data_IF_697502861997
#
_entry.id   IF_697502861997
#
_cell.length_a   1.000
_cell.length_b   1.000
_cell.length_c   1.000
_cell.angle_alpha   90.00
_cell.angle_beta   90.00
_cell.angle_gamma   90.00
#
_symmetry.space_group_name_H-M   'P 1'
#
loop_
_entity.id
_entity.type
_entity.pdbx_description
1 polymer ?
#
# COMPACT_ATOMS: atom_id res chain seq x y z
N UNK A 1 7.29 -72.43 -9.40
CA UNK A 1 6.41 -72.73 -8.11
C UNK A 1 6.39 -71.76 -7.43
N UNK A 2 5.02 -70.70 -8.39
CA UNK A 2 3.61 -70.42 -7.79
C UNK A 2 4.07 -69.81 -6.10
N UNK A 3 3.09 -68.50 -6.25
CA UNK A 3 1.93 -67.62 -5.59
C UNK A 3 2.56 -66.10 -6.02
N UNK A 4 1.48 -65.47 -6.72
CA UNK A 4 -0.09 -65.75 -6.38
C UNK A 4 -0.37 -64.74 -5.22
N UNK A 5 -0.87 -63.66 -5.10
CA UNK A 5 -1.72 -62.91 -4.34
C UNK A 5 -1.49 -61.67 -4.04
N UNK A 6 -2.63 -60.85 -3.82
CA UNK A 6 -3.51 -60.74 -4.07
C UNK A 6 -3.91 -59.13 -3.77
N UNK A 7 -4.31 -58.76 -5.28
CA UNK A 7 -4.64 -57.33 -5.27
C UNK A 7 -5.81 -57.05 -4.34
N UNK A 8 -5.84 -56.38 -3.29
CA UNK A 8 -7.26 -55.37 -2.61
C UNK A 8 -7.33 -54.08 -3.45
N UNK A 9 -8.11 -54.45 -4.16
CA UNK A 9 -8.88 -52.81 -4.62
C UNK A 9 -9.63 -52.15 -3.66
N UNK A 10 -9.50 -51.41 -2.78
CA UNK A 10 -9.67 -50.50 -1.53
C UNK A 10 -10.45 -49.48 -2.25
N UNK A 11 -11.93 -49.59 -3.09
CA UNK A 11 -12.99 -48.48 -3.11
C UNK A 11 -13.33 -47.83 -2.15
N UNK A 12 -12.78 -46.74 -2.09
CA UNK A 12 -13.34 -45.55 -0.98
C UNK A 12 -14.09 -44.94 -1.52
N UNK A 13 -15.44 -44.80 -1.15
CA UNK A 13 -16.28 -44.55 -1.71
C UNK A 13 -16.35 -42.77 -1.33
N UNK A 14 -16.47 -41.71 -2.53
CA UNK A 14 -17.22 -40.62 -2.74
C UNK A 14 -18.12 -40.19 -1.36
N UNK A 15 -16.81 -39.18 -0.74
CA UNK A 15 -18.10 -38.63 0.62
C UNK A 15 -17.55 -36.95 -0.41
N UNK A 16 -18.75 -36.15 -0.85
CA UNK A 16 -18.54 -35.31 -1.78
C UNK A 16 -19.30 -34.70 -0.43
N UNK A 17 -18.01 -33.86 0.44
CA UNK A 17 -18.56 -32.59 1.02
C UNK A 17 -18.65 -31.46 0.30
N UNK A 18 -19.81 -31.02 -0.25
CA UNK A 18 -20.02 -30.06 -1.21
C UNK A 18 -19.90 -29.15 -0.09
N UNK A 19 -18.81 -28.38 0.43
CA UNK A 19 -19.27 -27.14 1.56
C UNK A 19 -19.79 -26.06 0.52
N UNK A 20 -21.09 -26.14 1.53
CA UNK A 20 -21.98 -25.21 0.85
C UNK A 20 -21.31 -23.80 1.45
N UNK A 21 -20.65 -22.80 -0.05
CA UNK A 21 -20.49 -21.65 -0.07
C UNK A 21 -21.64 -21.09 1.02
N UNK A 22 -21.83 -20.69 2.14
CA UNK A 22 -22.21 -19.92 2.90
C UNK A 22 -21.95 -18.71 2.06
N UNK A 23 -22.72 -17.97 1.10
CA UNK A 23 -22.39 -16.80 0.95
C UNK A 23 -23.41 -16.35 2.38
N UNK A 24 -22.22 -15.71 3.18
CA UNK A 24 -22.72 -14.78 4.62
C UNK A 24 -22.53 -13.31 3.68
N UNK A 25 -24.12 -13.10 3.23
CA UNK A 25 -24.38 -11.63 3.16
C UNK A 25 -23.99 -10.60 4.12
N UNK A 26 -22.78 -10.54 4.56
CA UNK A 26 -22.47 -9.39 5.48
C UNK A 26 -22.29 -7.80 4.98
N UNK A 27 -23.64 -7.52 4.14
CA UNK A 27 -23.39 -6.50 4.28
C UNK A 27 -22.97 -5.55 5.59
N UNK A 28 -22.39 -4.50 5.58
CA UNK A 28 -22.64 -3.58 6.73
C UNK A 28 -21.14 -3.32 7.45
N UNK A 29 -20.28 -3.99 7.40
CA UNK A 29 -18.95 -3.51 7.45
C UNK A 29 -18.67 -2.69 6.60
N UNK A 30 -18.14 -1.13 6.08
CA UNK A 30 -17.66 -0.76 5.16
C UNK A 30 -15.85 -1.02 5.83
N UNK A 31 -15.53 -1.82 4.97
CA UNK A 31 -14.59 -2.30 4.98
C UNK A 31 -13.44 -1.00 4.65
N UNK A 32 -12.80 -0.53 6.03
CA UNK A 32 -12.07 0.53 5.23
C UNK A 32 -11.26 0.34 4.35
N UNK A 33 -11.27 1.31 3.38
CA UNK A 33 -10.16 1.46 2.34
C UNK A 33 -8.71 1.97 3.47
N UNK A 34 -7.56 0.93 3.52
CA UNK A 34 -6.65 1.53 3.74
C UNK A 34 -5.72 2.45 3.51
N UNK A 35 -5.03 3.56 3.80
CA UNK A 35 -4.32 4.80 2.95
C UNK A 35 -3.42 3.95 2.18
N UNK A 36 -3.35 4.17 1.10
CA UNK A 36 -2.32 4.61 0.18
C UNK A 36 -1.67 5.85 -0.16
N UNK A 37 -0.72 5.33 -1.00
CA UNK A 37 0.13 5.97 -1.09
C UNK A 37 1.02 5.77 -3.04
N UNK A 38 0.69 6.50 -3.46
CA UNK A 38 1.27 5.88 -4.85
C UNK A 38 2.07 7.17 -5.71
N UNK A 39 2.49 6.47 -7.11
CA UNK A 39 3.55 7.72 -7.36
C UNK A 39 2.53 8.11 -8.94
N UNK A 40 2.75 8.92 -9.21
CA UNK A 40 2.13 9.31 -10.63
C UNK A 40 2.49 8.64 -11.78
N UNK A 41 4.28 8.14 -11.51
CA UNK A 41 4.21 7.19 -13.11
C UNK A 41 5.03 6.16 -12.30
N UNK A 42 5.42 5.42 -13.22
CA UNK A 42 6.56 4.04 -12.76
C UNK A 42 7.71 4.14 -12.67
N UNK A 43 7.99 5.11 -13.66
CA UNK A 43 9.41 5.50 -14.13
C UNK A 43 9.47 7.03 -13.83
N UNK A 44 10.96 7.31 -13.34
CA UNK A 44 11.77 9.33 -13.46
C UNK A 44 12.56 9.43 -13.30
N UNK A 45 13.50 10.23 -13.97
CA UNK A 45 14.69 10.89 -13.94
C UNK A 45 15.33 11.07 -12.52
N UNK A 46 16.61 10.80 -12.36
CA UNK A 46 17.14 11.27 -10.96
C UNK A 46 17.15 13.17 -11.10
N UNK A 47 16.50 14.00 -9.95
CA UNK A 47 16.50 15.46 -10.17
C UNK A 47 15.27 15.71 -10.69
N UNK A 48 14.54 14.48 -11.18
CA UNK A 48 12.81 15.21 -11.22
C UNK A 48 11.69 15.33 -10.35
N UNK A 49 11.12 15.64 -10.76
CA UNK A 49 9.79 16.27 -10.01
C UNK A 49 8.45 15.71 -10.35
N UNK A 50 8.24 14.72 -8.99
CA UNK A 50 7.39 13.68 -9.28
C UNK A 50 6.04 13.89 -8.31
N UNK A 51 4.62 13.40 -9.16
CA UNK A 51 3.27 13.76 -7.79
C UNK A 51 3.38 12.31 -6.98
N UNK A 52 3.46 12.20 -5.84
CA UNK A 52 2.67 11.37 -5.00
C UNK A 52 0.84 11.66 -5.20
N UNK A 53 0.76 10.53 -4.81
CA UNK A 53 -0.69 10.47 -4.60
C UNK A 53 -1.16 10.07 -3.65
N UNK A 54 -2.26 10.60 -2.97
CA UNK A 54 -2.41 9.72 -1.20
C UNK A 54 -4.17 9.66 -1.37
N UNK A 55 -4.25 8.52 -0.81
CA UNK A 55 -5.60 8.03 -1.18
C UNK A 55 -6.09 7.67 0.32
N UNK A 56 -7.89 8.14 0.84
CA UNK A 56 -7.90 7.24 1.51
C UNK A 56 -6.97 7.76 3.51
N UNK A 57 -6.44 8.85 3.35
CA UNK A 57 -5.58 9.97 4.19
C UNK A 57 -6.62 10.48 5.44
N UNK A 58 -7.01 9.10 6.67
CA UNK A 58 -8.15 9.50 7.51
C UNK A 58 -7.73 9.48 8.56
N UNK A 59 -7.92 9.46 9.43
CA UNK A 59 -7.73 9.21 10.95
C UNK A 59 -8.09 7.91 11.63
N UNK A 60 -9.30 7.35 10.91
CA UNK A 60 -10.50 5.96 11.35
C UNK A 60 -11.47 6.17 10.19
N UNK A 61 -12.71 5.51 10.44
CA UNK A 61 -13.34 4.97 9.44
C UNK A 61 -14.81 5.68 9.89
N UNK A 62 -15.89 5.66 9.22
CA UNK A 62 -17.37 5.97 9.55
C UNK A 62 -17.87 4.23 9.13
N UNK A 63 -17.66 3.79 10.44
CA UNK A 63 -18.60 2.36 10.70
C UNK A 63 -19.70 2.56 11.00
N UNK A 64 -20.71 3.69 11.36
CA UNK A 64 -22.04 4.10 12.03
C UNK A 64 -21.81 4.44 13.45
N UNK A 65 -20.20 4.04 14.08
CA UNK A 65 -20.63 4.38 15.77
C UNK A 65 -20.02 5.47 16.17
N UNK A 66 -19.78 6.19 15.36
CA UNK A 66 -19.92 7.73 15.77
C UNK A 66 -18.69 8.02 15.63
N UNK A 67 -17.81 7.57 15.42
CA UNK A 67 -16.00 7.82 15.27
C UNK A 67 -15.60 9.36 14.42
N UNK A 68 -15.20 10.14 14.91
CA UNK A 68 -14.98 11.12 14.03
C UNK A 68 -14.04 10.79 13.01
N UNK A 69 -14.49 10.94 11.80
CA UNK A 69 -13.42 10.68 10.49
C UNK A 69 -12.40 12.05 10.54
N UNK A 70 -11.39 12.41 10.42
CA UNK A 70 -10.61 13.47 9.91
C UNK A 70 -9.33 13.39 9.26
N UNK A 71 -9.47 14.30 8.19
CA UNK A 71 -8.08 13.92 7.42
C UNK A 71 -6.60 14.03 7.84
N UNK A 72 -6.01 13.35 7.67
CA UNK A 72 -4.61 13.10 8.15
C UNK A 72 -3.72 14.47 7.37
N UNK A 73 -2.52 14.54 7.83
CA UNK A 73 -1.55 15.60 7.98
C UNK A 73 -0.29 15.40 7.47
N UNK A 74 0.05 15.44 6.42
CA UNK A 74 1.70 14.79 6.23
C UNK A 74 2.57 15.98 6.99
N UNK A 75 3.60 15.27 8.04
CA UNK A 75 4.16 16.54 8.44
C UNK A 75 5.85 16.08 7.68
N UNK A 76 6.62 14.26 7.43
CA UNK A 76 7.34 14.93 6.76
C UNK A 76 7.26 13.40 5.97
N UNK A 77 8.86 13.65 4.73
CA UNK A 77 8.76 13.10 3.70
C UNK A 77 10.14 12.18 3.72
N UNK A 78 10.81 10.66 3.65
CA UNK A 78 11.65 10.52 3.39
C UNK A 78 11.62 9.75 2.40
N UNK A 79 12.63 9.79 1.98
CA UNK A 79 13.18 8.39 0.33
C UNK A 79 13.61 7.66 0.65
N UNK A 80 13.49 6.48 0.28
CA UNK A 80 14.50 4.99 0.56
C UNK A 80 14.10 4.49 -1.21
N UNK A 81 16.02 5.00 -1.33
CA UNK A 81 16.67 4.40 -2.48
C UNK A 81 16.99 3.02 -2.43
N UNK A 82 16.62 1.94 -2.79
CA UNK A 82 16.71 0.47 -2.45
C UNK A 82 16.72 0.49 -1.08
N UNK A 83 15.99 0.57 -0.28
CA UNK A 83 15.69 0.50 1.28
C UNK A 83 16.79 1.01 1.97
N UNK A 84 17.51 2.22 1.56
CA UNK A 84 18.40 3.14 2.39
C UNK A 84 17.87 4.97 2.33
N UNK A 85 17.91 5.27 3.25
CA UNK A 85 17.27 6.86 3.27
C UNK A 85 18.49 7.64 2.33
N UNK A 86 17.85 8.06 1.41
CA UNK A 86 18.54 8.69 0.51
C UNK A 86 18.49 10.45 0.85
N UNK A 87 19.82 11.32 0.37
CA UNK A 87 19.72 12.32 0.79
C UNK A 87 19.81 13.39 -0.29
N UNK A 88 19.61 14.60 -0.65
CA UNK A 88 18.77 15.39 1.00
C UNK A 88 17.45 14.95 0.60
N UNK A 89 16.58 15.02 2.29
CA UNK A 89 15.40 14.05 1.96
C UNK A 89 14.67 15.59 1.25
N UNK A 90 13.29 14.60 1.01
CA UNK A 90 12.84 16.50 0.44
C UNK A 90 12.12 17.24 1.42
N UNK A 91 12.18 18.26 0.63
CA UNK A 91 11.24 19.86 1.27
C UNK A 91 9.45 19.48 1.23
N UNK A 92 9.09 19.54 2.52
CA UNK A 92 7.73 19.62 2.33
C UNK A 92 7.28 21.20 2.20
N UNK A 93 7.48 22.26 1.66
CA UNK A 93 7.30 23.66 1.14
C UNK A 93 5.79 23.63 2.43
N UNK A 94 6.39 24.64 3.51
CA UNK A 94 5.08 24.99 4.48
C UNK A 94 5.05 24.07 5.33
N UNK A 95 5.56 23.32 6.13
CA UNK A 95 5.84 22.65 6.92
C UNK A 95 4.89 21.64 7.08
N UNK A 96 3.53 21.20 6.69
CA UNK A 96 2.73 20.23 7.12
C UNK A 96 1.49 20.49 5.78
N UNK A 97 1.11 19.35 5.36
CA UNK A 97 0.16 19.14 4.19
C UNK A 97 -0.73 18.27 4.45
N UNK A 98 -2.37 19.00 4.48
CA UNK A 98 -3.33 18.38 5.04
C UNK A 98 -4.06 17.63 4.14
N UNK A 99 -4.46 16.39 3.92
CA UNK A 99 -5.55 15.98 2.98
C UNK A 99 -7.01 16.69 2.95
N UNK A 100 -7.62 16.58 1.65
CA UNK A 100 -8.86 16.93 1.59
C UNK A 100 -9.54 16.00 2.54
N UNK A 101 -11.58 16.62 2.77
CA UNK A 101 -11.83 15.68 3.74
C UNK A 101 -12.25 14.35 3.13
N UNK A 102 -12.05 14.32 1.82
CA UNK A 102 -12.48 13.21 1.27
C UNK A 102 -11.00 11.86 1.41
N UNK A 103 -9.93 12.36 1.51
CA UNK A 103 -8.63 12.32 2.33
C UNK A 103 -7.74 11.84 1.00
N UNK A 104 -8.02 12.58 -0.07
CA UNK A 104 -6.98 12.33 -1.08
C UNK A 104 -6.37 13.96 -1.06
N UNK A 105 -4.85 13.60 -1.30
CA UNK A 105 -3.98 14.66 -1.13
C UNK A 105 -2.70 14.34 -2.40
N UNK A 106 -2.69 14.91 -2.97
CA UNK A 106 -1.51 15.30 -4.54
C UNK A 106 -0.17 16.21 -3.45
N UNK A 107 0.87 15.85 -3.75
CA UNK A 107 1.79 16.48 -3.75
C UNK A 107 3.59 16.49 -4.30
N UNK A 108 4.26 17.08 -4.56
CA UNK A 108 5.14 16.93 -5.29
C UNK A 108 6.71 16.53 -4.80
N UNK A 109 7.19 15.79 -4.60
CA UNK A 109 8.55 15.29 -4.57
C UNK A 109 9.39 15.34 -5.61
N UNK A 110 10.71 16.09 -5.36
CA UNK A 110 11.81 16.13 -5.93
C UNK A 110 12.50 15.20 -5.65
N UNK A 111 13.00 14.67 -6.52
CA UNK A 111 13.99 12.74 -6.29
C UNK A 111 15.83 13.73 -6.19
N UNK A 112 16.34 13.11 -5.67
CA UNK A 112 17.82 13.78 -5.27
C UNK A 112 18.47 12.93 -6.59
N UNK A 113 18.77 14.22 -7.40
CA UNK A 113 20.24 14.34 -8.71
C UNK A 113 20.70 13.37 -8.85
N UNK A 114 20.88 12.51 -8.18
CA UNK A 114 22.73 12.00 -7.88
C UNK A 114 22.15 10.38 -7.37
N UNK A 115 20.77 10.21 -8.05
CA UNK A 115 20.39 8.71 -7.79
C UNK A 115 20.99 7.99 -9.05
N UNK A 116 21.59 6.63 -8.85
CA UNK A 116 21.88 6.10 -9.78
C UNK A 116 20.51 5.48 -10.50
N UNK A 117 20.69 5.34 -12.22
CA UNK A 117 19.62 4.57 -13.48
C UNK A 117 19.22 3.01 -12.84
N UNK A 118 17.99 2.44 -12.26
CA UNK A 118 17.64 1.43 -12.19
C UNK A 118 17.76 1.22 -10.28
N UNK A 119 17.99 2.12 -9.82
CA UNK A 119 17.53 2.28 -8.15
C UNK A 119 15.99 2.28 -8.29
N UNK A 120 15.29 1.78 -7.50
CA UNK A 120 14.22 1.32 -6.73
C UNK A 120 13.96 2.38 -5.56
N UNK A 121 12.71 3.48 -5.78
CA UNK A 121 12.39 4.40 -4.63
C UNK A 121 11.24 4.79 -4.15
N UNK A 122 11.61 4.56 -2.69
CA UNK A 122 9.66 4.52 -2.09
C UNK A 122 9.91 5.56 -1.07
N UNK A 123 9.03 6.42 -1.24
CA UNK A 123 8.55 7.31 -0.14
C UNK A 123 7.87 6.59 0.99
N UNK A 124 8.92 7.11 2.43
CA UNK A 124 8.32 7.01 3.77
C UNK A 124 7.04 8.66 4.24
N UNK A 125 5.85 8.75 4.35
CA UNK A 125 5.33 9.70 4.70
C UNK A 125 5.16 9.83 6.40
N UNK A 126 5.70 10.99 6.86
CA UNK A 126 5.46 10.73 8.38
C UNK A 126 3.44 11.61 8.58
N UNK A 127 2.29 11.12 9.06
CA UNK A 127 1.42 11.54 9.51
C UNK A 127 1.14 11.87 11.05
N UNK A 128 0.38 12.54 11.12
CA UNK A 128 -0.09 13.11 12.24
C UNK A 128 -0.73 12.54 13.15
N UNK A 129 -1.32 11.65 13.06
CA UNK A 129 -1.47 10.33 14.30
C UNK A 129 -1.70 8.94 13.40
N UNK A 130 -0.95 8.25 12.69
CA UNK A 130 -0.59 7.22 12.24
C UNK A 130 0.78 6.43 12.34
N UNK A 131 0.94 5.41 12.09
CA UNK A 131 2.22 4.91 12.07
C UNK A 131 2.89 5.67 9.93
N UNK A 132 3.93 5.76 10.04
CA UNK A 132 4.01 6.29 8.62
C UNK A 132 3.96 5.29 7.50
N UNK A 133 3.76 6.21 6.62
CA UNK A 133 3.16 5.57 5.47
C UNK A 133 3.93 4.97 4.45
N UNK A 134 3.87 4.08 3.62
CA UNK A 134 5.10 3.58 2.09
C UNK A 134 4.65 3.91 0.50
N UNK A 135 4.51 4.38 0.07
CA UNK A 135 4.61 4.55 -1.21
C UNK A 135 4.49 3.12 -2.09
N UNK A 136 4.38 3.13 -3.47
CA UNK A 136 4.51 1.99 -4.29
C UNK A 136 6.36 2.23 -4.89
N UNK A 137 6.55 1.21 -5.19
CA UNK A 137 8.33 1.54 -6.21
C UNK A 137 7.99 2.02 -7.52
N UNK A 138 8.79 3.61 -7.50
CA UNK A 138 9.19 4.26 -8.50
C UNK A 138 10.82 3.72 -9.09
N UNK A 139 10.90 3.01 -10.25
CA UNK A 139 11.96 3.18 -11.06
C UNK A 139 12.68 4.68 -11.32
N UNK A 140 13.96 4.34 -11.16
CA UNK A 140 15.07 5.35 -12.03
C UNK A 140 15.47 5.24 -12.82
N UNK A 141 15.04 5.95 -14.31
CA UNK A 141 15.46 5.84 -15.72
C UNK A 141 16.83 6.48 -15.55
N UNK A 142 17.46 6.33 -16.93
CA UNK A 142 18.96 7.22 -17.32
C UNK A 142 18.94 7.61 -19.00
#
# INVERSE_FOLDING_TARGET
MAHRGALLALTAATALTVAGCAAEDADGSAACAAPELRWSVDAASAGDLVTLHGENLLSGCDDGQGETVEPLSVTGVALLADGELAAPPPAIDGGTLTASEAGDLDFQVALPPDLPAGTEVRAEVTVTSGPALTSDALAIDG
#
